data_IF_730531917088
#
_entry.id   IF_730531917088
#
_cell.length_a   1.000
_cell.length_b   1.000
_cell.length_c   1.000
_cell.angle_alpha   90.00
_cell.angle_beta   90.00
_cell.angle_gamma   90.00
#
_symmetry.space_group_name_H-M   'P 1'
#
loop_
_entity.id
_entity.type
_entity.pdbx_description
1 polymer ?
#
# COMPACT_ATOMS: atom_id res chain seq x y z
N UNK A 1 8.88 -7.23 1.13
CA UNK A 1 7.76 -5.75 0.30
C UNK A 1 6.85 -7.28 -0.03
N UNK A 2 5.49 -6.95 0.04
CA UNK A 2 3.88 -6.93 -0.12
C UNK A 2 3.51 -6.10 -1.52
N UNK A 3 3.59 -7.08 -2.61
CA UNK A 3 3.06 -6.43 -3.73
C UNK A 3 1.12 -7.03 -3.85
N UNK A 4 0.05 -5.90 -3.99
CA UNK A 4 -1.10 -6.09 -4.04
C UNK A 4 -1.88 -5.93 -4.68
N UNK A 5 -2.32 -6.83 -5.68
CA UNK A 5 -2.96 -7.25 -6.95
C UNK A 5 -4.37 -7.57 -6.94
N UNK A 6 -5.48 -6.40 -7.91
CA UNK A 6 -7.09 -6.83 -7.95
C UNK A 6 -7.29 -6.50 -9.34
N UNK A 7 -8.49 -7.38 -9.67
CA UNK A 7 -9.38 -6.77 -10.39
C UNK A 7 -10.02 -5.32 -10.18
N UNK A 8 -10.39 -5.14 -9.09
CA UNK A 8 -10.67 -3.98 -8.78
C UNK A 8 -9.59 -2.93 -8.23
N UNK A 9 -9.26 -1.87 -8.05
CA UNK A 9 -8.54 -1.20 -7.33
C UNK A 9 -9.28 -0.85 -5.83
N UNK A 10 -10.21 -0.79 -5.77
CA UNK A 10 -11.06 -1.13 -4.52
C UNK A 10 -10.49 -2.06 -3.72
N UNK A 11 -10.45 -3.21 -4.19
CA UNK A 11 -10.72 -4.48 -2.81
C UNK A 11 -9.13 -4.43 -2.88
N UNK A 12 -7.98 -4.08 -3.76
CA UNK A 12 -6.72 -4.46 -3.17
C UNK A 12 -6.63 -3.22 -2.35
N UNK A 13 -7.06 -1.62 -2.16
CA UNK A 13 -6.56 -1.15 -1.64
C UNK A 13 -6.96 -1.06 -0.32
N UNK A 14 -8.44 -1.71 -0.22
CA UNK A 14 -8.89 -1.92 1.07
C UNK A 14 -8.56 -3.18 2.14
N UNK A 15 -8.11 -4.46 1.07
CA UNK A 15 -7.07 -5.17 1.80
C UNK A 15 -5.82 -4.73 2.06
N UNK A 16 -5.38 -3.77 1.32
CA UNK A 16 -4.07 -3.31 1.99
C UNK A 16 -3.84 -2.59 3.41
N UNK A 17 -5.08 -1.77 3.58
CA UNK A 17 -5.16 -1.23 4.69
C UNK A 17 -5.30 -1.42 5.54
N UNK A 18 -6.41 -2.56 5.77
CA UNK A 18 -6.46 -3.98 6.99
C UNK A 18 -5.01 -4.60 7.65
N UNK A 19 -3.94 -5.20 5.91
CA UNK A 19 -2.62 -5.46 6.27
C UNK A 19 -1.60 -4.38 6.89
N UNK A 20 -1.84 -3.20 6.96
CA UNK A 20 -1.80 -1.84 7.34
C UNK A 20 -1.47 -2.04 8.95
N UNK A 21 -3.09 -2.12 8.97
CA UNK A 21 -3.38 -1.66 10.66
C UNK A 21 -2.73 -3.02 11.19
N UNK A 22 -3.10 -4.20 10.94
CA UNK A 22 -2.39 -5.83 11.26
C UNK A 22 -0.94 -5.53 11.86
N UNK A 23 -0.19 -5.00 10.47
CA UNK A 23 1.24 -4.90 10.70
C UNK A 23 1.29 -4.20 12.18
N UNK A 24 1.07 -3.13 12.07
CA UNK A 24 0.88 -1.94 13.09
C UNK A 24 0.56 -2.59 14.07
N UNK A 25 -0.80 -3.28 14.48
CA UNK A 25 -0.84 -4.00 15.80
C UNK A 25 0.46 -5.43 16.06
N UNK A 26 1.05 -5.36 15.44
CA UNK A 26 2.40 -6.52 15.81
C UNK A 26 3.67 -5.95 16.06
N UNK A 27 3.40 -4.41 16.04
CA UNK A 27 4.61 -3.81 16.29
C UNK A 27 5.23 -3.40 15.33
N UNK A 28 5.23 -3.99 13.97
CA UNK A 28 6.16 -4.10 12.71
C UNK A 28 5.36 -2.46 12.06
N UNK A 29 6.20 -1.49 11.40
CA UNK A 29 5.84 -0.77 10.71
C UNK A 29 5.92 -0.93 9.20
N UNK A 30 4.59 -0.02 8.66
CA UNK A 30 4.37 0.02 7.06
C UNK A 30 4.65 1.55 6.20
N UNK A 31 5.32 1.10 5.10
CA UNK A 31 5.18 2.42 4.16
C UNK A 31 4.99 1.68 2.47
N UNK A 32 4.13 2.27 2.10
CA UNK A 32 2.95 2.40 0.70
C UNK A 32 4.05 2.65 -0.29
N UNK A 33 4.98 2.08 -1.06
CA UNK A 33 5.66 2.25 -1.88
C UNK A 33 5.03 2.58 -3.29
N UNK A 34 4.41 3.94 -3.88
CA UNK A 34 3.75 4.43 -4.80
C UNK A 34 4.97 4.58 -6.09
N UNK A 35 6.13 5.12 -5.60
CA UNK A 35 7.25 4.80 -6.82
C UNK A 35 7.22 2.87 -7.47
N UNK A 36 7.15 1.97 -6.16
CA UNK A 36 7.28 0.76 -6.84
C UNK A 36 6.22 0.65 -7.82
N UNK A 37 5.03 0.75 -7.42
CA UNK A 37 3.75 0.78 -8.16
C UNK A 37 4.06 1.25 -9.51
N UNK A 38 4.41 2.48 -9.65
CA UNK A 38 4.88 3.28 -10.87
C UNK A 38 5.83 2.35 -11.81
N UNK A 39 6.86 2.35 -11.51
CA UNK A 39 8.03 1.73 -11.76
C UNK A 39 7.40 -0.01 -12.58
N UNK A 40 6.70 -0.40 -11.67
CA UNK A 40 5.80 -1.80 -12.10
C UNK A 40 4.96 -1.53 -13.73
N UNK A 41 4.37 0.06 -13.23
CA UNK A 41 3.35 0.21 -14.49
C UNK A 41 4.16 0.05 -15.27
N UNK A 42 5.43 0.89 -15.66
CA UNK A 42 5.83 1.22 -16.82
C UNK A 42 6.83 -0.29 -17.35
N UNK A 43 7.19 -0.76 -16.69
CA UNK A 43 8.08 -1.70 -17.01
C UNK A 43 7.80 -3.33 -16.77
N UNK A 44 7.17 -4.15 -18.26
CA UNK A 44 6.73 -5.20 -18.60
C UNK A 44 7.91 -6.22 -17.56
N UNK A 45 9.34 -6.23 -17.69
CA UNK A 45 10.00 -7.55 -17.07
C UNK A 45 9.71 -7.52 -15.41
N UNK A 46 9.52 -6.32 -14.80
CA UNK A 46 8.84 -6.04 -13.15
C UNK A 46 7.87 -6.21 -13.22
N UNK A 47 6.59 -6.58 -13.81
CA UNK A 47 5.28 -7.20 -14.10
C UNK A 47 5.53 -8.66 -14.06
N UNK A 48 6.55 -9.29 -14.99
CA UNK A 48 6.80 -10.46 -15.05
C UNK A 48 7.68 -11.14 -13.67
N UNK A 49 8.28 -10.00 -13.62
CA UNK A 49 9.39 -10.42 -11.95
C UNK A 49 8.12 -10.58 -10.86
N UNK A 50 7.16 -9.88 -10.98
CA UNK A 50 5.92 -9.94 -10.22
C UNK A 50 4.98 -10.90 -9.93
N UNK A 51 4.92 -11.74 -11.36
CA UNK A 51 4.17 -12.52 -11.59
C UNK A 51 2.82 -12.16 -11.89
N UNK A 52 2.24 -10.75 -11.84
CA UNK A 52 1.29 -10.24 -12.02
C UNK A 52 0.15 -10.64 -12.80
N UNK A 53 -0.91 -10.88 -13.07
CA UNK A 53 -1.78 -11.97 -13.86
C UNK A 53 -2.54 -10.60 -15.05
N UNK A 54 -2.50 -11.11 -16.05
CA UNK A 54 -3.02 -9.46 -16.89
C UNK A 54 -3.98 -9.02 -16.80
N UNK A 55 -5.50 -9.83 -16.18
CA UNK A 55 -6.21 -9.24 -15.63
C UNK A 55 -6.31 -8.78 -14.38
N UNK A 56 -5.01 -8.17 -13.62
CA UNK A 56 -4.65 -7.59 -11.85
C UNK A 56 -4.17 -6.45 -12.38
N UNK A 57 -4.92 -5.38 -11.55
CA UNK A 57 -3.93 -4.64 -11.47
C UNK A 57 -3.22 -3.80 -10.18
N UNK A 58 -2.12 -3.70 -10.65
CA UNK A 58 -0.75 -3.39 -9.44
C UNK A 58 -1.37 -2.31 -8.71
N UNK A 59 -2.06 -2.14 -7.24
CA UNK A 59 -2.71 -0.92 -6.87
C UNK A 59 -1.77 -0.77 -5.40
N UNK A 60 -1.08 -1.03 -4.79
CA UNK A 60 -0.33 -1.03 -3.51
C UNK A 60 0.52 -1.77 -3.60
N UNK A 61 2.15 -1.60 -3.21
CA UNK A 61 3.52 -1.72 -2.55
C UNK A 61 3.28 -1.74 -1.76
N UNK A 62 3.52 -2.63 -0.29
CA UNK A 62 4.17 -2.36 0.96
C UNK A 62 5.37 -3.08 1.20
N UNK A 63 6.27 -1.82 1.83
CA UNK A 63 7.64 -2.32 2.99
C UNK A 63 6.92 -2.53 4.10
N UNK A 64 7.09 -3.69 4.48
CA UNK A 64 6.99 -3.89 5.75
C UNK A 64 8.43 -4.16 6.35
N UNK A 65 8.91 -3.40 8.06
CA UNK A 65 9.59 -4.35 8.98
C UNK A 65 9.37 -3.71 10.02
N UNK A 66 10.57 -4.23 11.05
CA UNK A 66 11.13 -3.30 12.65
C UNK A 66 11.10 -1.77 12.11
N UNK A 67 10.21 -0.96 12.74
CA UNK A 67 10.63 0.63 12.54
C UNK A 67 11.62 0.66 13.52
N UNK A 68 12.91 1.38 13.01
CA UNK A 68 14.11 1.87 13.80
C UNK A 68 14.11 3.46 14.80
N UNK A 69 12.65 3.56 14.41
CA UNK A 69 12.61 5.21 15.12
C UNK A 69 10.77 5.24 15.76
N UNK A 70 10.90 5.85 16.73
CA UNK A 70 9.50 5.95 17.65
C UNK A 70 8.53 7.08 17.20
N UNK A 71 8.11 7.05 16.68
CA UNK A 71 6.64 8.38 16.01
C UNK A 71 6.25 9.04 17.65
N UNK A 72 6.44 9.83 18.11
CA UNK A 72 5.76 10.84 19.41
C UNK A 72 4.20 11.37 18.88
N UNK A 73 3.74 11.60 17.75
CA UNK A 73 2.72 12.07 17.18
C UNK A 73 2.30 11.34 16.05
N UNK A 74 1.48 11.42 15.77
CA UNK A 74 0.37 11.17 14.39
C UNK A 74 0.99 11.98 13.59
N UNK A 75 0.58 12.43 12.19
CA UNK A 75 1.30 13.38 10.95
C UNK A 75 -0.12 13.84 10.96
N UNK A 76 0.13 15.54 10.80
CA UNK A 76 -0.32 16.44 10.99
C UNK A 76 -1.31 16.23 9.78
N UNK A 77 -2.80 16.41 9.89
CA UNK A 77 -3.75 15.94 8.64
C UNK A 77 -4.14 17.16 8.17
N UNK A 78 -5.00 17.36 6.81
CA UNK A 78 -5.98 18.36 6.41
C UNK A 78 -7.20 18.65 7.05
N UNK A 79 -7.90 19.89 7.77
CA UNK A 79 -9.30 19.23 8.54
C UNK A 79 -9.99 18.81 7.25
N UNK A 80 -11.17 17.86 8.19
CA UNK A 80 -11.69 16.79 6.59
C UNK A 80 -13.06 18.10 6.17
N UNK A 81 -13.50 18.05 5.05
CA UNK A 81 -14.30 18.37 4.73
C UNK A 81 -15.51 17.95 4.00
N UNK A 82 -16.47 18.40 5.38
CA UNK A 82 -18.15 17.55 5.86
C UNK A 82 -18.94 18.10 5.46
N UNK A 83 -20.02 17.76 4.50
CA UNK A 83 -21.25 18.14 3.95
C UNK A 83 -21.92 17.23 4.28
N UNK A 84 -23.33 17.59 5.23
CA UNK A 84 -24.29 16.73 5.15
C UNK A 84 -25.56 17.26 4.40
N UNK A 85 -25.75 16.58 3.93
CA UNK A 85 -27.50 17.18 2.99
C UNK A 85 -28.40 16.37 3.90
#
# INVERSE_FOLDING_TARGET
>A
MIAVSAESPVNAALASGNMELMANALNLGVVFSGFSVTAAEDNQEIKDFLNLKENKVLVTVMIIGYPDVEYQRTVPRKKADVKWK
#
